data_IF_112941698617
#
_entry.id   IF_112941698617
#
_cell.length_a   1.000
_cell.length_b   1.000
_cell.length_c   1.000
_cell.angle_alpha   90.00
_cell.angle_beta   90.00
_cell.angle_gamma   90.00
#
_symmetry.space_group_name_H-M   'P 1'
#
loop_
_entity.id
_entity.type
_entity.pdbx_description
1 polymer ?
#
# COMPACT_ATOMS: atom_id res chain seq x y z
N UNK A 1 -82.55 -3.12 -21.26
CA UNK A 1 -83.38 -2.21 -20.07
C UNK A 1 -82.01 -1.22 -18.85
N UNK A 2 -82.34 -0.22 -18.51
CA UNK A 2 -82.76 0.34 -17.78
C UNK A 2 -82.18 0.28 -16.03
N UNK A 3 -82.21 1.46 -15.29
CA UNK A 3 -80.50 1.89 -15.05
C UNK A 3 -80.29 2.36 -13.72
N UNK A 4 -79.02 2.56 -13.36
CA UNK A 4 -78.83 3.20 -12.13
C UNK A 4 -79.47 4.01 -10.96
N UNK A 5 -79.61 3.94 -9.64
CA UNK A 5 -78.98 5.31 -9.27
C UNK A 5 -77.82 5.29 -7.73
N UNK A 6 -77.14 6.16 -7.57
CA UNK A 6 -76.70 7.40 -6.90
C UNK A 6 -76.29 7.01 -5.35
N UNK A 7 -75.36 7.73 -5.03
CA UNK A 7 -75.12 8.44 -3.57
C UNK A 7 -75.85 8.38 -2.72
N UNK A 8 -74.41 8.61 -1.55
CA UNK A 8 -74.40 9.61 -0.32
C UNK A 8 -73.51 9.41 0.17
N UNK A 9 -71.93 10.23 0.35
CA UNK A 9 -72.48 11.72 1.32
C UNK A 9 -72.02 11.83 2.66
N UNK A 10 -70.76 11.90 2.71
CA UNK A 10 -70.33 12.93 4.02
C UNK A 10 -70.45 12.87 5.57
N UNK A 11 -69.33 12.49 5.81
CA UNK A 11 -68.90 13.74 7.14
C UNK A 11 -67.89 13.64 7.93
N UNK A 12 -67.53 14.69 7.58
CA UNK A 12 -66.08 15.34 8.71
C UNK A 12 -66.18 15.56 10.34
N UNK A 13 -65.63 14.96 11.31
CA UNK A 13 -64.85 15.65 12.11
C UNK A 13 -63.37 15.34 12.47
N UNK A 14 -63.51 16.90 12.82
CA UNK A 14 -61.95 17.60 12.51
C UNK A 14 -61.53 17.22 14.89
N UNK A 15 -60.31 18.21 14.96
CA UNK A 15 -59.84 18.83 15.97
C UNK A 15 -59.15 17.53 17.13
N UNK A 16 -58.82 17.93 18.09
CA UNK A 16 -57.69 18.71 18.30
C UNK A 16 -56.35 17.53 18.81
N UNK A 17 -54.60 18.79 18.72
CA UNK A 17 -54.91 19.80 19.91
C UNK A 17 -53.36 19.03 20.86
N UNK A 18 -51.82 20.12 20.37
CA UNK A 18 -50.99 19.95 21.09
C UNK A 18 -51.17 20.54 22.83
N UNK A 19 -50.08 20.62 23.22
CA UNK A 19 -49.40 21.57 24.15
C UNK A 19 -48.10 21.16 24.35
N UNK A 20 -47.49 22.55 23.82
CA UNK A 20 -45.91 22.35 24.56
C UNK A 20 -46.17 22.72 26.54
N UNK A 21 -44.99 22.54 27.06
CA UNK A 21 -44.54 23.05 27.83
C UNK A 21 -43.07 23.75 27.67
N UNK A 22 -42.56 25.08 28.31
CA UNK A 22 -41.57 25.18 28.10
C UNK A 22 -40.07 25.03 28.96
N UNK A 23 -39.18 24.60 29.09
CA UNK A 23 -37.72 25.19 29.90
C UNK A 23 -37.87 25.27 31.68
N UNK A 24 -36.89 24.04 31.74
CA UNK A 24 -36.31 24.56 32.88
C UNK A 24 -34.50 24.17 33.23
N UNK A 25 -33.95 25.01 33.37
CA UNK A 25 -32.50 25.05 33.07
C UNK A 25 -31.48 24.43 34.96
N UNK A 26 -31.02 23.34 34.29
CA UNK A 26 -30.05 22.69 35.58
C UNK A 26 -28.51 22.37 34.90
N UNK A 27 -27.44 23.35 34.97
CA UNK A 27 -26.13 23.68 35.02
C UNK A 27 -25.71 22.36 36.13
N UNK A 28 -24.33 21.63 35.14
CA UNK A 28 -23.33 21.24 36.11
C UNK A 28 -22.94 19.86 35.51
N UNK A 29 -21.90 19.64 34.59
CA UNK A 29 -20.48 19.14 34.92
C UNK A 29 -19.78 19.70 34.14
N UNK A 30 -17.96 19.87 34.15
CA UNK A 30 -16.97 20.07 33.87
C UNK A 30 -16.90 19.56 31.99
N UNK A 31 -16.71 20.54 31.56
CA UNK A 31 -15.65 20.23 30.34
C UNK A 31 -14.26 20.79 30.19
N UNK A 32 -13.72 20.03 30.61
CA UNK A 32 -11.99 20.69 30.77
C UNK A 32 -11.47 20.72 29.28
N UNK A 33 -11.53 22.00 28.95
CA UNK A 33 -11.32 22.20 26.98
C UNK A 33 -9.66 22.54 27.73
N UNK A 34 -8.94 21.32 27.48
CA UNK A 34 -7.43 21.54 26.96
C UNK A 34 -7.30 22.43 25.83
N UNK A 35 -6.53 23.31 25.85
CA UNK A 35 -6.48 24.31 24.58
C UNK A 35 -5.99 23.58 23.56
N UNK A 36 -6.50 23.47 22.29
CA UNK A 36 -5.65 22.81 20.77
C UNK A 36 -4.90 24.43 20.30
N UNK A 37 -4.03 24.87 21.24
CA UNK A 37 -2.85 25.49 20.32
C UNK A 37 -1.29 25.44 20.92
N UNK A 38 -0.68 24.01 20.91
CA UNK A 38 0.48 23.76 21.21
C UNK A 38 0.95 22.60 21.15
N UNK A 39 0.28 21.98 19.42
CA UNK A 39 1.07 21.14 19.10
C UNK A 39 1.33 21.52 17.45
N UNK A 40 1.85 22.08 17.16
CA UNK A 40 2.94 23.09 16.20
C UNK A 40 4.25 22.99 16.01
N UNK A 41 4.66 21.97 16.83
CA UNK A 41 6.20 22.32 16.61
C UNK A 41 6.78 20.68 16.77
N UNK A 42 6.48 19.43 16.32
CA UNK A 42 7.01 18.18 16.57
C UNK A 42 6.93 17.04 15.21
N UNK A 43 6.47 18.23 14.03
CA UNK A 43 6.53 17.61 13.09
C UNK A 43 7.28 17.87 11.70
N UNK A 44 8.75 18.12 11.77
CA UNK A 44 9.69 18.57 11.15
C UNK A 44 11.16 18.39 11.47
N UNK A 45 11.24 16.96 10.92
CA UNK A 45 12.32 16.35 10.89
C UNK A 45 12.62 15.54 9.65
N UNK A 46 12.51 16.26 8.64
CA UNK A 46 13.17 15.64 7.33
C UNK A 46 14.35 15.06 7.97
N UNK A 47 14.12 13.55 8.21
CA UNK A 47 15.07 12.71 8.04
C UNK A 47 15.57 12.26 6.76
N UNK A 48 16.29 13.23 5.78
CA UNK A 48 17.00 12.86 4.30
C UNK A 48 17.74 11.42 4.47
N UNK A 49 16.87 10.24 4.12
CA UNK A 49 17.14 8.76 4.14
C UNK A 49 18.01 9.08 3.39
N UNK A 50 19.11 8.43 3.30
CA UNK A 50 20.48 8.68 2.31
C UNK A 50 19.79 7.05 1.78
N UNK A 51 20.56 7.25 0.01
CA UNK A 51 20.60 5.61 -0.73
C UNK A 51 21.59 4.67 0.36
N UNK A 52 22.60 5.42 1.14
CA UNK A 52 23.74 4.08 1.85
C UNK A 52 22.49 3.81 3.17
N UNK A 53 21.63 4.80 3.67
CA UNK A 53 21.05 3.94 4.83
C UNK A 53 19.75 2.86 4.60
N UNK A 54 19.20 3.14 3.49
CA UNK A 54 18.48 2.13 2.67
C UNK A 54 19.27 0.68 2.21
N UNK A 55 20.40 1.08 1.26
CA UNK A 55 21.11 0.15 1.51
C UNK A 55 21.57 -1.16 2.56
N UNK A 56 21.98 0.08 3.73
CA UNK A 56 22.68 -0.68 4.74
C UNK A 56 21.41 -1.92 5.60
N UNK A 57 20.47 -1.09 5.68
CA UNK A 57 18.93 -1.84 5.96
C UNK A 57 19.07 -3.49 4.78
N UNK A 58 19.66 -4.15 3.71
CA UNK A 58 19.87 -4.93 3.45
C UNK A 58 20.86 -5.67 3.62
N UNK A 59 22.10 -5.40 4.12
CA UNK A 59 23.28 -5.94 4.73
C UNK A 59 23.22 -6.75 5.80
N UNK A 60 22.26 -6.19 6.77
CA UNK A 60 22.02 -6.45 8.38
C UNK A 60 20.72 -7.89 8.57
N UNK A 61 20.05 -8.17 6.78
CA UNK A 61 19.36 -9.41 7.42
C UNK A 61 19.86 -10.59 6.54
N UNK A 62 21.29 -11.22 7.38
CA UNK A 62 21.45 -12.23 7.24
C UNK A 62 21.20 -12.75 8.84
N UNK A 63 20.44 -13.33 8.72
CA UNK A 63 19.61 -14.77 9.64
C UNK A 63 21.07 -15.92 10.04
N UNK A 64 21.57 -16.03 11.23
CA UNK A 64 22.77 -16.45 10.96
C UNK A 64 22.24 -18.15 11.82
N UNK A 65 22.27 -18.69 10.19
CA UNK A 65 22.12 -20.21 10.46
C UNK A 65 23.45 -20.51 11.34
N UNK A 66 23.26 -21.26 12.56
CA UNK A 66 24.06 -21.61 13.30
C UNK A 66 24.72 -23.04 13.06
N UNK A 67 25.81 -22.76 13.00
CA UNK A 67 26.69 -24.25 12.73
C UNK A 67 28.24 -24.22 13.09
N UNK A 68 28.55 -24.98 14.31
CA UNK A 68 29.79 -24.79 14.93
C UNK A 68 30.59 -26.40 13.96
N UNK A 69 31.76 -26.28 14.14
CA UNK A 69 32.45 -27.13 14.48
C UNK A 69 33.71 -26.66 15.13
N UNK A 70 34.26 -27.94 15.75
CA UNK A 70 35.59 -27.82 16.61
C UNK A 70 36.60 -27.02 16.19
N UNK A 71 37.19 -27.10 18.02
CA UNK A 71 38.59 -26.20 17.84
C UNK A 71 39.85 -27.77 17.54
N UNK A 72 40.71 -27.29 17.01
CA UNK A 72 42.57 -27.46 17.66
C UNK A 72 43.39 -26.21 16.85
N UNK A 73 44.07 -26.14 18.32
CA UNK A 73 45.57 -25.20 17.30
C UNK A 73 46.46 -26.42 17.53
N UNK A 74 48.07 -25.74 17.11
CA UNK A 74 48.81 -25.52 17.50
C UNK A 74 49.85 -24.15 16.93
N UNK A 75 50.49 -23.63 18.24
CA UNK A 75 51.20 -21.93 17.93
C UNK A 75 52.69 -21.81 16.82
N UNK A 76 53.22 -21.18 17.23
CA UNK A 76 54.90 -20.97 16.88
C UNK A 76 55.06 -20.36 14.82
N UNK A 77 55.70 -18.91 15.19
CA UNK A 77 56.84 -18.18 16.23
C UNK A 77 56.61 -16.98 15.66
N UNK A 78 57.15 -15.84 16.37
CA UNK A 78 57.78 -14.43 16.46
C UNK A 78 58.15 -14.34 14.98
N UNK A 79 57.96 -12.85 15.05
CA UNK A 79 59.29 -11.87 15.15
C UNK A 79 58.70 -10.38 14.43
N UNK A 80 59.52 -8.99 15.49
CA UNK A 80 59.61 -7.82 15.42
C UNK A 80 60.16 -7.26 14.27
N UNK A 81 60.08 -6.27 13.34
CA UNK A 81 61.06 -5.46 13.01
C UNK A 81 60.18 -3.43 13.49
N UNK A 82 60.95 -2.86 13.61
CA UNK A 82 60.37 -1.77 13.04
C UNK A 82 61.02 -0.44 12.54
N UNK A 83 60.80 0.59 12.19
CA UNK A 83 61.04 1.70 11.56
C UNK A 83 59.85 2.68 11.01
N UNK A 84 59.69 3.66 11.28
CA UNK A 84 60.21 5.00 11.51
C UNK A 84 60.11 5.83 10.04
N UNK A 85 59.88 7.24 10.43
CA UNK A 85 59.84 8.06 9.23
C UNK A 85 58.56 8.73 7.90
N UNK A 86 58.22 9.47 8.61
CA UNK A 86 57.75 10.95 7.74
C UNK A 86 58.04 10.87 6.29
N UNK A 87 56.66 11.22 5.24
CA UNK A 87 57.05 11.57 4.25
C UNK A 87 55.89 12.33 3.53
N UNK A 88 55.51 13.50 3.54
CA UNK A 88 55.47 14.23 3.32
C UNK A 88 55.49 14.55 1.54
N UNK A 89 54.20 14.14 0.87
CA UNK A 89 53.97 14.72 -0.70
C UNK A 89 52.77 14.96 -1.04
N UNK A 90 52.58 16.17 -1.49
CA UNK A 90 51.28 16.79 -1.76
C UNK A 90 51.07 16.07 -2.94
N UNK A 91 50.62 14.93 -3.16
CA UNK A 91 49.67 14.87 -5.00
C UNK A 91 48.41 15.43 -5.08
N UNK A 92 48.14 16.55 -5.69
CA UNK A 92 46.82 17.05 -6.49
C UNK A 92 46.11 15.86 -6.95
N UNK A 93 45.07 15.53 -6.37
CA UNK A 93 44.44 14.88 -6.90
C UNK A 93 43.09 15.84 -7.51
N UNK A 94 43.23 15.43 -8.78
CA UNK A 94 42.44 15.98 -9.59
C UNK A 94 40.55 14.78 -9.46
N UNK A 95 39.87 16.07 -8.63
CA UNK A 95 38.91 15.82 -8.26
C UNK A 95 37.89 14.66 -9.25
N UNK A 96 38.00 13.65 -9.83
CA UNK A 96 37.23 13.18 -10.74
C UNK A 96 35.79 12.43 -10.25
N UNK A 97 35.22 12.87 -10.05
CA UNK A 97 34.06 12.35 -9.64
C UNK A 97 33.29 10.72 -9.99
N UNK A 98 34.57 10.15 -9.07
CA UNK A 98 34.41 8.88 -8.95
C UNK A 98 33.51 8.31 -7.76
N UNK A 99 31.92 8.12 -7.67
CA UNK A 99 31.00 7.78 -7.20
C UNK A 99 31.65 5.97 -6.17
N UNK A 100 31.67 6.20 -5.18
CA UNK A 100 31.97 5.34 -4.37
C UNK A 100 31.74 3.90 -4.77
N UNK A 101 32.98 3.12 -5.51
CA UNK A 101 32.27 1.73 -6.43
C UNK A 101 31.06 0.65 -5.24
N UNK A 102 30.85 1.10 -4.09
CA UNK A 102 30.40 0.56 -3.68
C UNK A 102 28.53 0.55 -3.55
N UNK A 103 28.35 1.68 -3.96
CA UNK A 103 26.78 2.58 -4.55
C UNK A 103 26.31 1.47 -5.70
N UNK A 104 27.15 1.67 -6.87
CA UNK A 104 27.28 0.93 -8.61
C UNK A 104 26.68 -0.59 -8.47
N UNK A 105 27.70 -0.95 -7.51
CA UNK A 105 27.42 -2.69 -7.08
C UNK A 105 25.87 -2.98 -6.19
N UNK A 106 25.69 -1.92 -5.05
CA UNK A 106 24.43 -2.10 -4.73
C UNK A 106 23.37 -1.86 -5.48
N UNK A 107 23.34 -0.73 -6.31
CA UNK A 107 22.34 -0.96 -7.94
C UNK A 107 22.17 -2.07 -8.26
N UNK A 108 23.03 -2.84 -8.68
CA UNK A 108 23.57 -3.55 -9.37
C UNK A 108 22.52 -5.18 -9.15
N UNK A 109 22.96 -4.87 -7.41
CA UNK A 109 21.79 -6.29 -6.72
C UNK A 109 20.55 -5.84 -6.27
N UNK A 110 20.09 -4.63 -6.32
CA UNK A 110 18.51 -4.46 -6.44
C UNK A 110 18.27 -4.90 -7.56
N UNK A 111 18.70 -4.21 -8.99
CA UNK A 111 18.35 -4.73 -10.23
C UNK A 111 18.11 -6.11 -10.18
N UNK A 112 19.80 -7.24 -10.57
CA UNK A 112 19.40 -8.07 -10.27
C UNK A 112 18.31 -8.88 -9.49
N UNK A 113 17.95 -8.50 -7.91
CA UNK A 113 17.26 -8.83 -7.45
C UNK A 113 15.98 -9.00 -8.08
N UNK A 114 15.35 -7.47 -8.47
CA UNK A 114 13.90 -7.43 -9.35
C UNK A 114 14.02 -8.62 -10.46
N UNK A 115 14.75 -8.35 -11.65
CA UNK A 115 14.77 -9.53 -12.62
C UNK A 115 14.70 -10.70 -11.78
N UNK A 116 15.67 -11.58 -11.18
CA UNK A 116 15.05 -12.45 -10.42
C UNK A 116 13.86 -12.98 -10.04
N UNK A 117 13.32 -11.81 -9.55
CA UNK A 117 11.72 -11.82 -8.63
C UNK A 117 11.75 -12.50 -6.97
N UNK A 118 13.37 -12.76 -6.62
CA UNK A 118 13.46 -12.83 -5.29
C UNK A 118 12.98 -11.72 -4.46
N UNK A 119 12.56 -10.37 -4.83
CA UNK A 119 11.61 -9.50 -4.13
C UNK A 119 10.41 -8.95 -5.06
N UNK A 120 9.22 -9.83 -4.05
CA UNK A 120 8.14 -9.83 -4.95
C UNK A 120 6.95 -9.70 -3.58
N UNK A 121 7.67 -8.90 -2.92
CA UNK A 121 6.52 -8.39 -1.95
C UNK A 121 6.05 -7.05 -2.48
N UNK A 122 4.90 -6.77 -1.77
CA UNK A 122 4.45 -4.92 -2.37
C UNK A 122 5.63 -4.01 -1.60
N UNK A 123 5.77 -4.27 -0.26
CA UNK A 123 6.78 -3.19 1.06
C UNK A 123 8.08 -3.00 -0.32
N UNK A 124 8.65 -4.45 -0.23
CA UNK A 124 10.21 -3.94 -0.57
C UNK A 124 10.28 -3.59 -1.85
N UNK A 125 8.75 -3.99 -2.77
CA UNK A 125 9.37 -3.20 -4.41
C UNK A 125 9.22 -1.95 -4.17
N UNK A 126 8.09 -1.14 -3.29
CA UNK A 126 7.84 0.03 -3.57
C UNK A 126 9.31 0.81 -2.38
N UNK A 127 9.93 -0.10 -1.51
CA UNK A 127 11.38 0.40 -1.20
C UNK A 127 11.95 0.33 -2.11
N UNK A 128 12.06 -0.42 -3.35
CA UNK A 128 12.99 -0.35 -4.40
C UNK A 128 12.74 1.14 -5.15
N UNK A 129 11.38 0.74 -5.33
CA UNK A 129 11.26 2.32 -6.44
C UNK A 129 11.56 3.52 -5.83
N UNK A 130 11.48 3.82 -3.99
CA UNK A 130 11.67 4.79 -3.66
C UNK A 130 13.26 4.63 -3.98
N UNK A 131 14.63 3.93 -4.01
CA UNK A 131 15.62 3.99 -4.17
C UNK A 131 15.72 4.60 -5.19
N UNK A 132 15.22 3.73 -6.27
CA UNK A 132 14.98 3.93 -8.19
C UNK A 132 14.53 5.83 -7.85
N UNK A 133 14.03 6.55 -7.38
CA UNK A 133 13.37 7.75 -7.23
C UNK A 133 14.11 9.14 -6.75
N UNK A 134 14.94 8.39 -6.07
CA UNK A 134 16.02 9.20 -5.69
C UNK A 134 17.95 9.33 -5.57
N UNK A 135 18.01 8.30 -7.00
CA UNK A 135 19.12 8.32 -7.63
C UNK A 135 19.20 10.38 -8.41
N UNK A 136 20.12 10.42 -8.00
CA UNK A 136 21.04 11.86 -8.68
C UNK A 136 21.35 11.90 -10.03
N UNK A 137 21.76 10.32 -10.31
CA UNK A 137 22.36 10.19 -11.97
C UNK A 137 21.46 9.37 -12.93
N UNK A 138 20.92 10.20 -14.12
CA UNK A 138 20.01 9.92 -14.64
C UNK A 138 20.76 8.30 -15.36
N UNK A 139 21.80 7.72 -15.20
CA UNK A 139 21.92 6.97 -16.00
C UNK A 139 21.96 5.72 -15.22
N UNK A 140 21.74 5.56 -13.61
CA UNK A 140 20.92 4.98 -12.26
C UNK A 140 19.59 4.96 -12.78
N UNK A 141 19.05 5.68 -12.66
CA UNK A 141 17.66 6.40 -12.73
C UNK A 141 17.02 5.16 -14.10
N UNK A 142 17.79 5.31 -15.22
CA UNK A 142 17.44 4.56 -16.48
C UNK A 142 17.66 3.26 -16.14
N UNK A 143 18.90 2.79 -15.60
CA UNK A 143 18.57 1.21 -15.46
C UNK A 143 17.60 0.59 -14.58
N UNK A 144 16.75 1.13 -13.94
CA UNK A 144 15.85 0.21 -13.08
C UNK A 144 14.32 0.67 -13.76
N UNK A 145 13.97 1.34 -14.91
CA UNK A 145 12.72 1.60 -15.39
C UNK A 145 12.14 0.15 -15.76
N UNK A 146 13.28 -0.78 -16.66
CA UNK A 146 12.91 -2.08 -17.27
C UNK A 146 12.93 -2.77 -16.30
N UNK A 147 13.47 -3.24 -15.20
CA UNK A 147 13.67 -4.28 -14.09
C UNK A 147 12.46 -3.90 -13.32
N UNK A 148 11.93 -2.55 -12.71
CA UNK A 148 11.34 -2.41 -12.03
C UNK A 148 9.75 -2.72 -12.98
N UNK A 149 9.55 -2.06 -13.81
CA UNK A 149 7.99 -2.22 -14.72
C UNK A 149 8.28 -3.65 -14.62
N UNK A 150 9.05 -4.81 -15.61
CA UNK A 150 8.86 -6.25 -15.12
C UNK A 150 8.58 -6.60 -13.90
N UNK A 151 8.96 -6.21 -12.91
CA UNK A 151 8.70 -6.77 -11.50
C UNK A 151 7.43 -6.56 -11.25
N UNK A 152 6.99 -5.24 -11.36
CA UNK A 152 4.90 -4.83 -10.71
C UNK A 152 4.47 -5.47 -12.14
N UNK A 153 4.83 -5.93 -13.15
CA UNK A 153 4.01 -6.75 -13.97
C UNK A 153 3.82 -7.95 -13.52
N UNK A 154 5.10 -9.10 -13.14
CA UNK A 154 4.97 -10.18 -12.18
C UNK A 154 4.53 -10.50 -11.12
N UNK A 155 4.65 -9.07 -10.50
CA UNK A 155 3.70 -9.31 -8.85
C UNK A 155 2.16 -9.21 -9.24
N UNK A 156 1.57 -8.36 -10.35
CA UNK A 156 0.02 -8.38 -10.79
C UNK A 156 -0.01 -9.49 -10.92
N UNK A 157 0.37 -10.27 -12.12
CA UNK A 157 0.45 -11.15 -13.05
C UNK A 157 0.53 -12.40 -12.50
N UNK A 158 1.48 -13.13 -11.56
CA UNK A 158 1.82 -14.06 -10.67
C UNK A 158 0.68 -14.14 -9.72
N UNK A 159 -0.44 -13.47 -9.48
CA UNK A 159 -1.12 -13.28 -8.37
C UNK A 159 -0.69 -12.85 -6.82
N UNK A 160 0.35 -12.31 -6.57
CA UNK A 160 0.91 -11.84 -5.49
C UNK A 160 0.31 -11.06 -4.75
N UNK A 161 -0.26 -9.99 -5.65
CA UNK A 161 -0.96 -8.86 -5.18
C UNK A 161 -2.25 -9.34 -4.66
N UNK A 162 -2.69 -10.33 -5.48
CA UNK A 162 -4.39 -10.93 -5.07
C UNK A 162 -3.98 -11.57 -3.59
N UNK A 163 -2.56 -12.58 -3.39
CA UNK A 163 -2.15 -13.04 -2.23
C UNK A 163 -2.24 -12.19 -1.01
N UNK A 164 -1.48 -11.18 -0.97
CA UNK A 164 -1.54 -10.38 -0.14
C UNK A 164 -2.63 -9.35 0.02
N UNK A 165 -3.77 -8.90 -0.80
CA UNK A 165 -5.08 -8.35 -0.51
C UNK A 165 -5.78 -9.35 0.42
N UNK A 166 -6.09 -10.30 -0.37
CA UNK A 166 -6.20 -11.83 0.80
C UNK A 166 -5.66 -11.78 2.04
N UNK A 167 -4.99 -11.29 2.52
CA UNK A 167 -4.06 -11.37 3.51
C UNK A 167 -4.58 -10.44 4.63
N UNK A 168 -5.03 -9.85 4.24
CA UNK A 168 -5.65 -8.34 4.27
C UNK A 168 -7.18 -8.23 4.63
N UNK A 169 -8.01 -9.11 4.11
CA UNK A 169 -9.25 -9.50 3.80
C UNK A 169 -9.50 -11.12 3.99
N UNK A 170 -9.10 -11.22 5.66
CA UNK A 170 -9.37 -12.36 6.13
C UNK A 170 -10.68 -13.05 6.43
N UNK A 171 -11.32 -12.30 6.20
CA UNK A 171 -13.34 -12.82 7.09
C UNK A 171 -13.58 -13.04 5.92
N UNK A 172 -13.31 -12.03 4.98
CA UNK A 172 -14.11 -12.22 3.53
C UNK A 172 -13.05 -11.99 2.60
N UNK A 173 -12.14 -13.19 1.99
CA UNK A 173 -11.49 -13.58 0.90
C UNK A 173 -11.57 -12.19 -0.79
N UNK A 174 -11.11 -11.55 -0.78
CA UNK A 174 -11.17 -10.63 -1.86
C UNK A 174 -11.30 -11.44 -3.49
N UNK A 175 -12.40 -11.61 -3.68
CA UNK A 175 -12.42 -12.17 -5.39
C UNK A 175 -11.59 -11.60 -6.20
N UNK A 176 -11.20 -12.71 -7.01
CA UNK A 176 -10.16 -12.94 -7.83
C UNK A 176 -10.97 -11.85 -9.16
N UNK A 177 -11.88 -11.78 -9.58
CA UNK A 177 -12.30 -10.89 -10.88
C UNK A 177 -11.92 -9.26 -10.54
N UNK A 178 -12.37 -9.31 -9.49
CA UNK A 178 -12.06 -7.61 -9.06
C UNK A 178 -10.93 -7.38 -10.00
N UNK A 179 -9.40 -8.26 -9.30
CA UNK A 179 -8.23 -7.67 -9.97
C UNK A 179 -8.00 -7.95 -11.19
N UNK A 180 -8.65 -8.76 -11.76
CA UNK A 180 -8.85 -9.18 -13.17
C UNK A 180 -9.28 -8.14 -13.90
N UNK A 181 -10.80 -7.87 -13.79
CA UNK A 181 -11.45 -6.84 -14.39
C UNK A 181 -10.09 -5.03 -14.20
N UNK A 182 -10.02 -4.93 -13.11
CA UNK A 182 -9.09 -3.71 -12.95
C UNK A 182 -7.73 -3.56 -13.95
N UNK A 183 -7.29 -5.21 -14.15
CA UNK A 183 -6.06 -5.50 -14.77
C UNK A 183 -6.62 -5.34 -16.45
N UNK A 184 -7.46 -5.31 -16.80
CA UNK A 184 -8.44 -5.35 -18.01
C UNK A 184 -8.83 -3.78 -18.43
N UNK A 185 -9.09 -3.40 -17.32
CA UNK A 185 -9.04 -1.85 -17.36
C UNK A 185 -8.40 -1.12 -17.57
N UNK A 186 -7.22 -1.20 -16.75
CA UNK A 186 -5.37 -0.71 -16.95
C UNK A 186 -5.01 -0.73 -18.28
N UNK A 187 -5.01 -1.76 -19.32
CA UNK A 187 -4.37 -2.12 -20.70
C UNK A 187 -5.31 -1.84 -21.33
N UNK A 188 -6.87 -1.08 -21.07
CA UNK A 188 -7.68 0.00 -22.24
C UNK A 188 -7.66 1.02 -21.89
N UNK A 189 -6.53 1.86 -21.02
CA UNK A 189 -6.52 3.22 -20.46
C UNK A 189 -5.68 4.21 -20.92
N UNK A 190 -5.68 4.79 -22.39
CA UNK A 190 -4.20 5.27 -22.74
C UNK A 190 -3.86 6.05 -21.74
N UNK A 191 -3.90 6.80 -20.62
CA UNK A 191 -3.19 7.11 -19.19
C UNK A 191 -2.81 6.18 -18.46
N UNK A 192 -2.40 4.99 -18.54
CA UNK A 192 -1.93 4.31 -17.72
C UNK A 192 -0.79 4.16 -18.41
N UNK A 193 0.18 4.63 -19.86
CA UNK A 193 0.94 4.79 -19.70
C UNK A 193 1.99 5.82 -19.11
N UNK A 194 1.48 6.08 -18.29
CA UNK A 194 2.29 7.27 -17.36
C UNK A 194 2.48 6.62 -15.90
N UNK A 195 2.62 5.48 -15.39
CA UNK A 195 3.54 4.53 -15.12
C UNK A 195 3.05 3.25 -15.35
N UNK A 196 4.96 2.89 -14.81
CA UNK A 196 5.73 1.62 -14.57
C UNK A 196 4.87 0.81 -13.96
N UNK A 197 3.97 1.13 -12.61
CA UNK A 197 3.67 0.73 -11.50
C UNK A 197 2.16 -0.03 -12.26
N UNK A 198 2.38 -0.46 -12.36
CA UNK A 198 0.89 -1.80 -12.98
C UNK A 198 -0.06 -1.78 -11.51
N UNK A 199 0.75 -2.10 -10.57
CA UNK A 199 0.15 -2.96 -9.02
C UNK A 199 -1.03 -1.29 -8.60
N UNK A 200 -0.30 -0.12 -8.70
CA UNK A 200 -0.84 1.14 -8.13
C UNK A 200 -1.86 1.45 -8.89
N UNK A 201 -1.77 1.00 -10.62
CA UNK A 201 -2.43 1.65 -11.36
C UNK A 201 -4.00 0.18 -11.31
N UNK A 202 -3.73 -0.78 -10.73
CA UNK A 202 -4.71 -1.79 -10.89
C UNK A 202 -5.88 -1.30 -9.36
N UNK A 203 -5.09 -0.81 -8.69
CA UNK A 203 -5.60 -0.85 -6.99
C UNK A 203 -6.68 0.56 -7.30
N UNK A 204 -5.90 1.99 -7.94
CA UNK A 204 -6.60 2.97 -8.36
C UNK A 204 -7.76 2.63 -8.90
N UNK A 205 -7.60 1.94 -10.16
CA UNK A 205 -8.94 1.60 -11.01
C UNK A 205 -10.11 0.51 -10.39
N UNK A 206 -9.93 -0.23 -8.99
CA UNK A 206 -10.30 -0.64 -8.25
C UNK A 206 -11.42 0.17 -7.26
N UNK A 207 -10.71 1.18 -6.95
CA UNK A 207 -11.00 2.89 -6.03
C UNK A 207 -11.84 3.03 -6.87
N UNK A 208 -11.54 4.42 -8.23
CA UNK A 208 -11.88 5.05 -9.19
C UNK A 208 -13.14 4.79 -10.06
N UNK A 209 -13.05 3.12 -10.08
CA UNK A 209 -14.12 2.86 -10.89
C UNK A 209 -15.72 2.19 -10.09
N UNK A 210 -15.37 2.46 -9.11
CA UNK A 210 -16.20 1.30 -7.66
C UNK A 210 -16.10 -0.14 -7.79
N UNK A 211 -15.48 -0.56 -8.26
CA UNK A 211 -15.54 -1.79 -8.53
C UNK A 211 -15.48 -3.22 -7.06
N UNK A 212 -15.28 -2.47 -6.17
CA UNK A 212 -15.54 -2.35 -4.63
C UNK A 212 -17.15 -3.48 -5.12
N UNK A 213 -18.02 -2.24 -4.73
CA UNK A 213 -19.36 -2.34 -4.51
C UNK A 213 -19.75 -3.45 -5.66
N UNK A 214 -19.49 -3.45 -6.71
CA UNK A 214 -20.34 -4.42 -7.69
C UNK A 214 -19.98 -5.88 -7.52
N UNK A 215 -18.34 -5.75 -6.96
CA UNK A 215 -18.22 -7.32 -6.46
C UNK A 215 -18.51 -7.53 -5.53
N UNK A 216 -18.84 -6.78 -4.32
CA UNK A 216 -18.74 -7.21 -3.30
C UNK A 216 -20.47 -7.53 -3.26
N UNK A 217 -21.49 -6.97 -4.03
CA UNK A 217 -23.10 -7.41 -4.09
C UNK A 217 -22.82 -8.74 -5.05
N UNK A 218 -22.06 -9.21 -5.87
CA UNK A 218 -22.36 -10.02 -6.92
C UNK A 218 -22.01 -11.48 -6.23
N UNK A 219 -20.61 -11.16 -4.80
CA UNK A 219 -19.86 -12.26 -4.28
C UNK A 219 -21.18 -12.40 -3.09
N UNK A 220 -22.14 -11.15 -2.26
CA UNK A 220 -22.60 -11.83 -1.72
C UNK A 220 -24.23 -11.90 -1.73
N UNK A 221 -24.56 -12.29 -3.00
CA UNK A 221 -25.45 -13.04 -4.37
C UNK A 221 -25.88 -14.60 -4.16
N UNK A 222 -24.08 -14.58 -4.22
CA UNK A 222 -23.74 -16.26 -4.29
C UNK A 222 -24.36 -17.18 -3.18
N UNK A 223 -25.31 -18.05 -3.93
CA UNK A 223 -25.88 -19.00 -2.79
C UNK A 223 -25.09 -19.77 -1.76
N UNK A 224 -23.48 -19.98 -2.74
CA UNK A 224 -22.52 -20.61 -1.78
C UNK A 224 -22.49 -20.01 -0.35
N UNK A 225 -22.52 -18.79 -0.22
CA UNK A 225 -22.07 -17.82 0.74
C UNK A 225 -23.84 -17.86 1.91
N UNK A 226 -24.38 -18.80 1.57
CA UNK A 226 -26.08 -19.17 2.28
C UNK A 226 -25.75 -20.47 2.65
N UNK A 227 -25.10 -21.45 2.33
CA UNK A 227 -24.88 -22.73 2.25
C UNK A 227 -26.05 -23.54 1.33
N UNK A 228 -26.13 -22.52 -0.51
CA UNK A 228 -27.00 -23.18 -0.74
C UNK A 228 -28.12 -22.53 -0.81
N UNK A 229 -28.79 -21.91 -0.21
CA UNK A 229 -29.78 -21.12 -0.46
C UNK A 229 -29.37 -20.02 -1.37
N UNK A 230 -31.01 -19.27 -1.46
CA UNK A 230 -31.00 -17.92 -2.54
C UNK A 230 -31.09 -17.11 -0.93
N UNK A 231 -30.21 -15.96 -0.77
CA UNK A 231 -30.63 -15.17 0.20
C UNK A 231 -31.93 -14.15 -0.22
N UNK A 232 -32.62 -13.43 0.72
CA UNK A 232 -33.32 -12.46 0.58
C UNK A 232 -31.91 -11.19 0.06
N UNK A 233 -33.02 -10.45 -0.70
CA UNK A 233 -31.54 -9.17 -0.95
C UNK A 233 -31.51 -8.32 0.18
N UNK A 234 -32.25 -7.98 0.89
CA UNK A 234 -32.07 -7.27 2.11
C UNK A 234 -30.65 -8.10 2.85
N UNK A 235 -30.55 -9.91 3.35
CA UNK A 235 -29.53 -10.76 3.37
C UNK A 235 -28.59 -10.29 2.56
N UNK A 236 -28.50 -10.60 1.66
CA UNK A 236 -27.42 -10.09 0.58
C UNK A 236 -26.73 -8.74 0.53
N UNK A 237 -27.44 -7.80 0.80
CA UNK A 237 -27.17 -6.24 0.77
C UNK A 237 -26.28 -5.96 2.17
N UNK A 238 -26.76 -7.04 3.49
CA UNK A 238 -25.99 -6.99 4.59
C UNK A 238 -24.90 -7.70 4.28
N UNK A 239 -24.57 -8.46 3.85
CA UNK A 239 -23.19 -9.57 3.52
C UNK A 239 -22.80 -8.47 2.33
N UNK A 240 -23.39 -7.77 1.25
CA UNK A 240 -22.45 -6.93 0.52
C UNK A 240 -22.03 -6.11 1.26
N UNK A 241 -22.19 -5.28 2.41
CA UNK A 241 -21.87 -3.94 2.93
C UNK A 241 -20.27 -4.50 3.65
N UNK A 242 -20.07 -5.75 4.24
CA UNK A 242 -19.38 -6.40 5.45
C UNK A 242 -17.94 -6.72 4.00
N UNK A 243 -18.40 -7.00 2.87
CA UNK A 243 -17.49 -7.60 1.97
C UNK A 243 -16.62 -5.94 1.81
N UNK A 244 -17.72 -5.12 1.20
CA UNK A 244 -17.51 -3.87 0.95
C UNK A 244 -16.46 -3.03 2.01
N UNK A 245 -16.73 -3.09 3.06
CA UNK A 245 -16.25 -2.79 4.24
C UNK A 245 -14.29 -3.30 4.00
N UNK A 246 -14.43 -4.36 4.33
CA UNK A 246 -12.97 -5.34 4.69
C UNK A 246 -12.60 -4.92 3.08
N UNK A 247 -12.87 -5.01 2.35
CA UNK A 247 -11.97 -5.01 0.86
C UNK A 247 -11.66 -3.83 0.82
N UNK A 248 -12.33 -2.80 0.69
CA UNK A 248 -11.77 -1.11 0.61
C UNK A 248 -10.82 -0.80 1.57
N UNK A 249 -11.19 -0.96 2.76
CA UNK A 249 -10.43 -1.22 4.03
C UNK A 249 -8.73 -1.69 3.47
N UNK A 250 -9.07 -2.79 2.92
CA UNK A 250 -7.45 -3.72 2.00
C UNK A 250 -7.02 -2.23 0.97
N UNK A 251 -7.83 -2.21 -0.14
CA UNK A 251 -7.48 -1.75 -0.97
C UNK A 251 -6.86 -0.51 -0.79
N UNK A 252 -7.13 0.41 0.93
CA UNK A 252 -6.69 1.60 1.07
C UNK A 252 -5.67 1.35 1.44
N UNK A 253 -5.16 0.59 2.43
CA UNK A 253 -4.31 0.03 3.56
C UNK A 253 -3.62 -0.40 2.19
N UNK A 254 -3.64 -1.34 1.01
CA UNK A 254 -2.29 -0.96 0.02
C UNK A 254 -1.67 0.17 -0.31
N UNK A 255 -2.69 1.31 -0.93
CA UNK A 255 -2.34 2.43 -1.87
C UNK A 255 -1.70 3.08 -0.90
N UNK A 256 -1.49 3.20 0.37
CA UNK A 256 -0.98 4.07 1.27
C UNK A 256 0.31 3.63 1.37
N UNK A 257 1.01 3.16 0.29
CA UNK A 257 2.62 2.71 0.30
C UNK A 257 3.11 3.52 -0.81
N UNK A 258 2.13 4.64 -1.39
CA UNK A 258 2.24 5.41 -2.23
C UNK A 258 1.45 7.14 -1.92
N UNK A 259 2.17 7.86 -1.24
CA UNK A 259 2.08 9.19 -0.74
C UNK A 259 1.91 9.94 -2.15
N UNK A 260 2.55 9.67 -2.75
CA UNK A 260 2.45 10.31 -3.72
C UNK A 260 2.11 9.32 -5.45
N UNK A 261 1.34 9.50 -6.49
CA UNK A 261 1.41 8.95 -7.25
C UNK A 261 2.45 8.36 -7.70
N UNK A 262 3.05 6.91 -8.39
CA UNK A 262 4.44 6.67 -9.39
C UNK A 262 4.53 6.90 -10.39
N UNK A 263 3.87 7.63 -10.92
CA UNK A 263 3.65 8.38 -12.40
C UNK A 263 4.51 9.32 -12.95
N UNK A 264 4.98 9.56 -14.23
CA UNK A 264 6.36 10.10 -14.80
C UNK A 264 5.12 11.45 -15.44
N UNK A 265 5.60 12.97 -15.20
CA UNK A 265 4.99 14.21 -15.65
C UNK A 265 5.66 14.27 -17.16
#
# INVERSE_FOLDING_TARGET
MRPMPRERSGKDISSSGSPVPKSESRSSTDSSYTNITELHDYVGKDTEFTVQDILSSFSSSRLTQKSHPFRATPSTMSSSRSGRSAGSSSHRSSKSSKKPRAVQRSIQQLIESLETHRVNTLTELCRIERVAATCENEEDALAFQGPMTAAWDYYVNSNQLLTELRGLTRSYPLCTDILYDAHVRVRNDPDSNKSWNLAWLCLTKIQEDGLVSGYAALEAAKPEMWGGRDPSEEEAAQLAACFEYEWNKAVDNMLRHWSIPPTWY
#
